data_IF_875675245954
#
_entry.id   IF_875675245954
#
_cell.length_a   1.000
_cell.length_b   1.000
_cell.length_c   1.000
_cell.angle_alpha   90.00
_cell.angle_beta   90.00
_cell.angle_gamma   90.00
#
_symmetry.space_group_name_H-M   'P 1'
#
loop_
_entity.id
_entity.type
_entity.pdbx_description
1 polymer ?
#
# COMPACT_ATOMS: atom_id res chain seq x y z
N UNK A 1 7.10 -44.76 -14.00
CA UNK A 1 8.00 -43.51 -14.86
C UNK A 1 7.31 -42.08 -15.02
N UNK A 2 8.57 -41.05 -14.70
CA UNK A 2 8.04 -39.66 -14.78
C UNK A 2 7.36 -38.89 -15.80
N UNK A 3 6.33 -38.56 -15.30
CA UNK A 3 5.46 -37.73 -16.72
C UNK A 3 6.45 -36.29 -15.96
N UNK A 4 7.10 -35.73 -17.54
CA UNK A 4 7.64 -34.41 -18.01
C UNK A 4 6.56 -34.09 -19.12
N UNK A 5 5.59 -33.18 -18.71
CA UNK A 5 5.45 -31.50 -19.08
C UNK A 5 4.48 -31.19 -19.27
N UNK A 6 4.46 -30.04 -17.84
CA UNK A 6 3.93 -28.65 -17.57
C UNK A 6 4.81 -27.85 -17.46
N UNK A 7 4.66 -27.40 -18.99
CA UNK A 7 5.33 -26.07 -19.05
C UNK A 7 4.62 -24.81 -18.57
N UNK A 8 4.72 -24.50 -17.68
CA UNK A 8 4.05 -23.33 -16.79
C UNK A 8 3.79 -21.90 -18.17
N UNK A 9 2.34 -21.71 -18.20
CA UNK A 9 2.04 -20.48 -18.88
C UNK A 9 2.37 -19.46 -18.09
N UNK A 10 3.46 -18.54 -18.06
CA UNK A 10 3.79 -17.04 -17.94
C UNK A 10 4.64 -16.70 -18.87
N UNK A 11 4.26 -15.85 -20.46
CA UNK A 11 4.90 -15.56 -21.17
C UNK A 11 4.96 -13.89 -20.57
N UNK A 12 5.38 -12.98 -18.97
CA UNK A 12 5.68 -11.96 -19.55
C UNK A 12 7.31 -12.03 -18.16
N UNK A 13 8.41 -11.32 -18.96
CA UNK A 13 9.49 -10.98 -19.08
C UNK A 13 10.78 -11.57 -20.22
N UNK A 14 10.63 -12.09 -21.45
CA UNK A 14 11.42 -12.60 -22.23
C UNK A 14 12.12 -11.37 -23.24
N UNK A 15 13.21 -11.17 -22.72
CA UNK A 15 14.24 -10.29 -23.34
C UNK A 15 13.65 -10.58 -25.10
N UNK A 16 13.05 -9.86 -25.64
CA UNK A 16 12.52 -10.00 -27.41
C UNK A 16 12.24 -8.52 -27.42
N UNK A 17 12.87 -8.22 -28.95
CA UNK A 17 12.58 -6.75 -29.40
C UNK A 17 10.91 -6.64 -29.48
N UNK A 18 10.29 -5.52 -28.93
CA UNK A 18 8.52 -5.39 -28.63
C UNK A 18 8.65 -5.95 -27.36
N UNK A 19 9.04 -6.10 -26.62
CA UNK A 19 8.77 -7.06 -25.10
C UNK A 19 8.89 -6.27 -23.99
N UNK A 20 8.77 -4.56 -24.52
CA UNK A 20 8.40 -3.23 -23.59
C UNK A 20 6.91 -3.23 -23.44
N UNK A 21 6.35 -2.38 -22.71
CA UNK A 21 5.04 -2.00 -23.01
C UNK A 21 5.15 -0.76 -23.55
N UNK A 22 4.02 -0.94 -24.70
CA UNK A 22 3.94 0.15 -25.64
C UNK A 22 3.78 1.52 -24.72
N UNK A 23 4.28 2.77 -25.60
CA UNK A 23 4.76 4.29 -25.33
C UNK A 23 3.36 4.36 -24.81
N UNK A 24 3.23 4.60 -23.59
CA UNK A 24 2.41 5.21 -22.69
C UNK A 24 1.60 4.34 -21.46
N UNK A 25 2.20 2.88 -22.26
CA UNK A 25 1.69 1.70 -20.91
C UNK A 25 2.17 1.99 -19.89
N UNK A 26 1.80 2.24 -19.12
CA UNK A 26 2.44 2.60 -17.64
C UNK A 26 2.01 1.00 -16.62
N UNK A 27 1.27 0.18 -17.14
CA UNK A 27 1.31 -0.99 -16.13
C UNK A 27 2.53 -1.62 -15.50
N UNK A 28 3.44 -1.73 -16.50
CA UNK A 28 4.81 -2.42 -15.93
C UNK A 28 5.44 -1.39 -14.59
N UNK A 29 4.81 -0.44 -14.65
CA UNK A 29 5.31 1.37 -13.64
C UNK A 29 3.96 0.90 -12.74
N UNK A 30 2.66 0.30 -12.85
CA UNK A 30 2.21 0.51 -11.91
C UNK A 30 1.69 -0.89 -11.35
N UNK A 31 2.24 -2.07 -12.21
CA UNK A 31 1.79 -3.59 -11.48
C UNK A 31 3.39 -4.62 -11.61
N UNK A 32 4.36 -3.67 -11.84
CA UNK A 32 5.52 -5.05 -11.81
C UNK A 32 6.08 -5.32 -10.55
N UNK A 33 5.70 -6.75 -10.51
CA UNK A 33 5.68 -7.53 -9.07
C UNK A 33 6.92 -7.34 -8.49
N UNK A 34 8.16 -7.14 -9.57
CA UNK A 34 9.53 -6.38 -8.99
C UNK A 34 9.50 -5.07 -8.63
N UNK A 35 8.75 -4.09 -8.39
CA UNK A 35 8.31 -2.86 -8.35
C UNK A 35 7.62 -2.66 -6.84
N UNK A 36 6.88 -3.79 -6.36
CA UNK A 36 6.03 -3.47 -4.96
C UNK A 36 6.74 -3.89 -4.01
N UNK A 37 7.70 -4.61 -4.00
CA UNK A 37 8.76 -5.30 -3.56
C UNK A 37 10.33 -4.76 -2.86
N UNK A 38 10.61 -3.91 -4.18
CA UNK A 38 11.91 -3.46 -4.16
C UNK A 38 12.28 -2.20 -3.85
N UNK A 39 10.96 -1.63 -2.93
CA UNK A 39 11.62 0.06 -3.06
C UNK A 39 11.77 0.19 -1.33
N UNK A 40 10.99 -0.25 -0.41
CA UNK A 40 11.64 0.01 1.25
C UNK A 40 11.12 -1.35 1.51
N UNK A 41 11.70 -2.46 1.83
CA UNK A 41 11.77 -3.84 2.72
C UNK A 41 11.61 -3.32 3.82
N UNK A 42 10.72 -2.65 4.88
CA UNK A 42 11.60 -2.28 6.11
C UNK A 42 11.40 -3.87 6.86
N UNK A 43 12.74 -3.98 7.36
CA UNK A 43 13.31 -5.35 7.53
C UNK A 43 13.59 -4.82 9.12
N UNK A 44 13.53 -5.99 10.05
CA UNK A 44 13.28 -6.39 11.26
C UNK A 44 12.03 -5.35 11.86
N UNK A 45 10.61 -5.47 11.01
CA UNK A 45 9.50 -4.80 11.08
C UNK A 45 8.58 -5.74 11.57
N UNK A 46 8.40 -7.16 11.94
CA UNK A 46 7.70 -8.12 11.64
C UNK A 46 6.78 -7.83 12.78
N UNK A 47 7.12 -7.16 14.34
CA UNK A 47 6.26 -7.11 15.52
C UNK A 47 5.50 -5.61 15.36
N UNK A 48 5.82 -4.65 14.06
CA UNK A 48 4.78 -3.96 13.91
C UNK A 48 4.02 -3.93 13.35
N UNK A 49 2.53 -3.06 13.91
CA UNK A 49 0.95 -3.27 13.07
C UNK A 49 1.55 -2.99 11.70
N UNK A 50 0.11 -3.76 11.44
CA UNK A 50 0.45 -2.95 10.20
C UNK A 50 -0.05 -1.65 9.75
N UNK A 51 -0.86 -1.07 10.74
CA UNK A 51 -1.15 0.44 10.17
C UNK A 51 0.37 1.12 10.95
N UNK A 52 1.04 1.08 11.64
CA UNK A 52 2.36 1.27 12.16
C UNK A 52 3.48 0.94 11.36
N UNK A 53 3.54 -0.19 10.08
CA UNK A 53 4.06 -0.10 8.83
C UNK A 53 3.71 0.71 8.04
N UNK A 54 2.52 1.02 7.61
CA UNK A 54 2.41 2.05 6.58
C UNK A 54 2.72 3.21 6.95
N UNK A 55 2.67 3.44 8.30
CA UNK A 55 3.22 5.16 8.56
C UNK A 55 4.52 5.42 8.23
N UNK A 56 5.33 4.46 8.52
CA UNK A 56 6.83 4.18 8.63
C UNK A 56 6.91 4.41 7.08
N UNK A 57 6.53 3.21 6.18
CA UNK A 57 6.67 3.95 4.67
C UNK A 57 6.32 5.02 4.58
N UNK A 58 5.50 5.27 4.59
CA UNK A 58 4.83 7.14 3.97
C UNK A 58 5.98 8.08 4.28
N UNK A 59 6.28 7.96 5.48
CA UNK A 59 7.42 8.77 6.20
C UNK A 59 8.73 8.86 5.13
N UNK A 60 9.11 7.28 5.19
CA UNK A 60 10.45 7.58 4.26
C UNK A 60 9.75 8.05 2.76
N UNK A 61 8.76 7.48 2.00
CA UNK A 61 8.37 7.98 0.62
C UNK A 61 8.46 9.66 0.86
N UNK A 62 7.94 10.16 1.94
CA UNK A 62 7.68 11.78 2.49
C UNK A 62 9.23 12.44 2.23
N UNK A 63 9.90 11.29 2.90
CA UNK A 63 11.68 12.26 2.87
C UNK A 63 12.07 12.45 1.42
N UNK A 64 11.65 11.14 0.29
CA UNK A 64 12.42 11.55 -0.85
C UNK A 64 11.85 12.15 -1.92
N UNK A 65 10.32 12.20 -1.70
CA UNK A 65 9.36 13.17 -2.26
C UNK A 65 9.42 14.74 -2.21
N UNK A 66 10.10 14.53 -0.64
CA UNK A 66 10.40 16.23 -1.28
C UNK A 66 11.20 16.69 -1.75
N UNK A 67 12.29 16.78 -2.05
CA UNK A 67 13.28 17.31 -2.88
C UNK A 67 13.36 17.16 -4.00
N UNK A 68 12.51 15.80 -4.46
CA UNK A 68 11.79 15.71 -5.79
C UNK A 68 10.87 16.69 -6.42
N UNK A 69 9.79 17.04 -5.28
CA UNK A 69 9.19 18.27 -5.66
C UNK A 69 9.64 19.32 -5.53
N UNK A 70 10.89 19.42 -4.94
CA UNK A 70 11.13 21.01 -5.15
C UNK A 70 12.18 21.05 -6.79
N UNK A 71 12.39 20.19 -6.97
CA UNK A 71 13.42 20.35 -8.11
C UNK A 71 12.14 20.53 -9.42
N UNK A 72 11.18 20.59 -9.09
CA UNK A 72 10.14 20.73 -10.36
C UNK A 72 10.28 20.01 -11.81
N UNK A 73 10.20 18.98 -11.36
CA UNK A 73 10.69 17.78 -12.69
C UNK A 73 10.38 18.42 -13.65
N UNK A 74 11.19 18.60 -15.08
CA UNK A 74 9.71 18.55 -16.61
C UNK A 74 9.36 16.76 -16.90
N UNK A 75 8.18 17.18 -17.24
CA UNK A 75 7.39 16.30 -17.70
C UNK A 75 8.22 14.98 -18.36
N UNK A 76 7.73 14.06 -17.92
CA UNK A 76 8.45 12.72 -18.57
C UNK A 76 9.85 12.49 -18.14
N UNK A 77 10.76 13.50 -17.60
CA UNK A 77 11.64 12.68 -17.17
C UNK A 77 11.79 11.88 -16.26
N UNK A 78 12.92 11.34 -15.92
CA UNK A 78 13.35 9.81 -14.62
C UNK A 78 12.51 10.79 -13.47
N UNK A 79 12.96 11.98 -12.89
CA UNK A 79 12.17 12.44 -11.71
C UNK A 79 11.23 13.05 -11.84
N UNK A 80 10.72 13.21 -12.87
CA UNK A 80 8.79 12.96 -12.64
C UNK A 80 8.44 11.58 -12.94
N UNK A 81 8.87 10.79 -13.31
CA UNK A 81 8.48 9.74 -13.01
C UNK A 81 8.48 8.52 -11.45
N UNK A 82 9.55 9.29 -11.23
CA UNK A 82 10.04 8.19 -9.61
C UNK A 82 8.94 9.75 -8.98
N UNK A 83 8.84 10.56 -9.09
CA UNK A 83 7.77 11.60 -8.08
C UNK A 83 6.53 10.63 -8.46
N UNK A 84 6.03 10.39 -9.57
CA UNK A 84 4.59 10.19 -9.87
C UNK A 84 4.46 8.58 -9.12
N UNK A 85 5.81 7.88 -9.30
CA UNK A 85 5.20 6.48 -8.54
C UNK A 85 5.15 6.72 -7.08
N UNK A 86 6.42 7.39 -6.43
CA UNK A 86 6.04 6.91 -5.04
C UNK A 86 4.99 8.10 -4.78
N UNK A 87 4.24 9.59 -5.10
CA UNK A 87 2.75 9.83 -4.75
C UNK A 87 1.74 8.76 -4.53
N UNK A 88 1.51 7.54 -6.52
CA UNK A 88 0.64 6.59 -6.06
C UNK A 88 0.93 5.81 -5.23
N UNK A 89 2.35 5.32 -4.41
CA UNK A 89 2.68 4.67 -3.37
C UNK A 89 2.30 5.01 -2.12
N UNK A 90 2.31 6.25 -1.99
CA UNK A 90 1.68 6.84 -0.53
C UNK A 90 0.52 6.78 -0.71
N UNK A 91 -0.27 6.77 -1.70
CA UNK A 91 -1.80 7.36 -2.05
C UNK A 91 -2.27 5.54 -1.33
N UNK A 92 -1.88 4.53 -1.70
CA UNK A 92 -2.09 2.85 -1.59
C UNK A 92 -1.71 3.07 -0.21
N UNK A 93 -0.80 3.76 0.53
CA UNK A 93 -0.64 3.54 1.89
C UNK A 93 -1.78 4.07 2.52
N UNK A 94 -2.04 5.11 2.61
CA UNK A 94 -2.54 6.11 2.68
C UNK A 94 -4.20 5.92 2.77
N UNK A 95 -4.89 5.05 1.95
CA UNK A 95 -6.23 4.17 2.22
C UNK A 95 -5.99 3.12 3.13
N UNK A 96 -5.02 2.29 2.92
CA UNK A 96 -4.61 1.14 3.91
C UNK A 96 -4.84 1.99 5.48
N UNK A 97 -4.49 2.95 5.73
CA UNK A 97 -4.08 3.47 7.14
C UNK A 97 -5.65 4.03 7.86
N UNK A 98 -6.01 4.85 6.13
CA UNK A 98 -7.43 5.41 7.02
C UNK A 98 -8.56 4.22 6.93
N UNK A 99 -8.75 2.90 6.27
CA UNK A 99 -9.08 1.57 6.06
C UNK A 99 -9.24 1.43 7.91
N UNK A 100 -7.64 1.34 8.45
CA UNK A 100 -7.42 0.52 9.71
C UNK A 100 -7.74 1.09 10.48
N UNK A 101 -7.82 2.64 10.43
CA UNK A 101 -8.31 3.67 11.59
C UNK A 101 -9.91 3.60 11.93
N UNK A 102 -10.60 3.77 10.49
CA UNK A 102 -11.82 3.28 9.78
C UNK A 102 -12.91 2.07 11.17
N UNK A 103 -11.49 1.03 10.65
CA UNK A 103 -12.07 -0.15 11.61
C UNK A 103 -11.98 0.09 13.42
N UNK A 104 -10.85 -0.15 13.55
CA UNK A 104 -10.65 0.44 14.95
C UNK A 104 -12.01 1.41 15.37
N UNK A 105 -12.17 2.79 14.60
CA UNK A 105 -13.11 3.55 15.23
C UNK A 105 -14.46 2.92 15.58
N UNK A 106 -14.93 2.20 14.31
CA UNK A 106 -16.14 1.70 14.44
C UNK A 106 -16.09 0.66 15.44
N UNK A 107 -14.78 -0.35 15.94
CA UNK A 107 -15.23 -1.35 17.21
C UNK A 107 -15.25 -0.59 18.41
N UNK A 108 -14.32 0.51 18.82
CA UNK A 108 -14.61 1.27 19.53
C UNK A 108 -16.10 2.03 20.02
N UNK A 109 -16.59 2.84 18.85
CA UNK A 109 -17.50 3.33 18.89
C UNK A 109 -18.95 1.42 19.26
N UNK A 110 -18.81 0.66 19.04
CA UNK A 110 -19.68 -0.32 19.02
C UNK A 110 -19.50 -0.88 20.62
N UNK A 111 -18.26 -1.20 21.28
CA UNK A 111 -17.73 -1.43 22.59
C UNK A 111 -18.90 0.10 23.15
N UNK A 112 -18.88 1.11 23.09
CA UNK A 112 -18.82 2.12 23.93
C UNK A 112 -20.79 2.31 23.55
N UNK A 113 -21.38 1.88 22.96
CA UNK A 113 -22.30 1.81 22.72
C UNK A 113 -23.22 0.79 23.75
N UNK A 114 -22.52 -0.47 23.73
CA UNK A 114 -22.39 -1.96 24.61
C UNK A 114 -22.60 -1.22 26.07
N UNK A 115 -21.70 -1.00 26.25
CA UNK A 115 -21.43 -0.39 27.87
C UNK A 115 -22.44 0.57 27.99
N UNK A 116 -22.89 1.86 26.96
CA UNK A 116 -23.69 2.56 27.55
C UNK A 116 -25.01 1.62 27.85
N UNK A 117 -25.65 0.79 26.82
CA UNK A 117 -26.66 0.07 27.06
C UNK A 117 -26.62 -0.57 28.51
N UNK A 118 -25.48 -1.16 28.90
CA UNK A 118 -25.24 -2.17 30.09
C UNK A 118 -25.81 -1.13 31.08
N UNK A 119 -24.83 -0.49 31.17
CA UNK A 119 -24.86 1.06 32.48
C UNK A 119 -26.73 1.31 32.40
N UNK A 120 -27.42 1.70 31.43
CA UNK A 120 -28.54 2.70 31.53
C UNK A 120 -29.29 1.17 31.94
N UNK A 121 -29.13 -0.51 31.47
CA UNK A 121 -29.96 -1.33 32.20
C UNK A 121 -29.92 -1.09 33.83
N UNK A 122 -28.44 -1.10 34.49
CA UNK A 122 -28.66 -0.91 35.62
C UNK A 122 -28.98 0.19 36.30
N UNK A 123 -29.13 1.00 36.12
CA UNK A 123 -29.82 2.19 36.34
C UNK A 123 -31.37 2.53 36.17
N UNK A 124 -31.97 1.61 35.83
CA UNK A 124 -33.34 1.31 35.76
C UNK A 124 -33.41 0.31 37.27
N UNK A 125 -34.15 1.10 38.24
CA UNK A 125 -34.74 0.03 39.59
C UNK A 125 -35.78 -0.95 38.61
N UNK A 126 -35.66 -1.99 39.04
CA UNK A 126 -37.06 -3.06 38.90
C UNK A 126 -38.14 -2.37 40.06
N UNK A 127 -39.20 -1.67 38.86
CA UNK A 127 -40.30 -1.62 39.12
C UNK A 127 -41.30 -2.51 39.61
#
# INVERSE_FOLDING_TARGET
>A
MKKSDQQSRSGWGGKRTGAGAPYGNTNAVKHGERSRRAFFPLEGVDELSPLVKNRVRNLILAEHLGPLMQSDPAYRTEAWREMTLIHGMMGLHTDRIMRLELMKAKADLACAKRELQRVKKRSVPDA
#
